data_IF_547956490901
#
_entry.id   IF_547956490901
#
_cell.length_a   1.000
_cell.length_b   1.000
_cell.length_c   1.000
_cell.angle_alpha   90.00
_cell.angle_beta   90.00
_cell.angle_gamma   90.00
#
_symmetry.space_group_name_H-M   'P 1'
#
loop_
_entity.id
_entity.type
_entity.pdbx_description
1 polymer ?
#
# COMPACT_ATOMS: atom_id res chain seq x y z
N UNK A 1 -1.97 33.89 -4.19
CA UNK A 1 -1.28 33.45 -5.09
C UNK A 1 -0.96 31.88 -4.78
N UNK A 2 -1.57 30.78 -5.58
CA UNK A 2 -0.93 30.04 -5.29
C UNK A 2 0.32 29.50 -6.09
N UNK A 3 1.25 28.82 -5.23
CA UNK A 3 3.02 28.47 -5.55
C UNK A 3 2.47 27.79 -6.61
N UNK A 4 2.90 28.51 -8.38
CA UNK A 4 3.27 27.16 -9.20
C UNK A 4 4.28 26.26 -9.11
N UNK A 5 3.33 25.06 -9.69
CA UNK A 5 3.74 23.48 -9.69
C UNK A 5 3.62 22.96 -11.15
N UNK A 6 4.69 22.16 -11.97
CA UNK A 6 4.92 21.49 -12.11
C UNK A 6 3.74 20.45 -12.59
N UNK A 7 3.53 19.99 -13.89
CA UNK A 7 2.45 19.16 -14.51
C UNK A 7 2.96 17.80 -12.87
N UNK A 8 1.46 17.30 -12.76
CA UNK A 8 1.35 16.05 -11.60
C UNK A 8 1.69 14.91 -12.31
N UNK A 9 1.78 13.77 -12.06
CA UNK A 9 2.36 12.28 -12.43
C UNK A 9 3.30 11.94 -12.92
N UNK A 10 3.78 10.42 -13.33
CA UNK A 10 4.69 10.33 -13.78
C UNK A 10 5.32 10.78 -15.31
N UNK A 11 6.34 10.96 -15.49
CA UNK A 11 7.38 11.66 -16.82
C UNK A 11 6.75 11.06 -17.42
N UNK A 12 7.36 9.79 -17.69
CA UNK A 12 6.63 8.71 -18.72
C UNK A 12 5.32 7.41 -17.90
N UNK A 13 4.22 7.57 -18.19
CA UNK A 13 3.32 6.38 -17.46
C UNK A 13 3.97 5.16 -18.18
N UNK A 14 3.59 4.30 -16.98
CA UNK A 14 3.80 2.41 -17.60
C UNK A 14 5.00 2.38 -18.16
N UNK A 15 6.57 3.08 -17.74
CA UNK A 15 7.84 3.49 -18.24
C UNK A 15 8.37 2.31 -18.56
N UNK A 16 8.24 1.47 -17.56
CA UNK A 16 9.35 -0.11 -17.70
C UNK A 16 8.64 -0.59 -18.75
N UNK A 17 7.23 -1.12 -18.87
CA UNK A 17 6.57 -1.22 -20.31
C UNK A 17 6.51 -0.77 -21.45
N UNK A 18 6.60 0.34 -21.52
CA UNK A 18 7.19 1.01 -22.71
C UNK A 18 8.46 0.63 -23.39
N UNK A 19 9.60 1.26 -22.50
CA UNK A 19 11.04 0.56 -22.58
C UNK A 19 11.26 -1.04 -23.14
N UNK A 20 10.32 -1.72 -22.45
CA UNK A 20 10.59 -3.36 -22.91
C UNK A 20 9.40 -3.17 -24.39
N UNK A 21 8.52 -2.74 -24.36
CA UNK A 21 8.04 -3.30 -25.99
C UNK A 21 9.26 -2.25 -27.02
N UNK A 22 9.43 -1.19 -27.08
CA UNK A 22 10.71 -0.91 -27.55
C UNK A 22 12.20 -1.82 -27.89
N UNK A 23 12.27 -2.34 -26.74
CA UNK A 23 13.67 -3.38 -26.81
C UNK A 23 13.11 -4.75 -27.49
N UNK A 24 11.82 -5.03 -27.43
CA UNK A 24 11.59 -6.32 -27.83
C UNK A 24 11.02 -6.41 -29.57
N UNK A 25 11.87 -4.84 -29.94
CA UNK A 25 11.59 -4.80 -31.33
C UNK A 25 13.10 -4.64 -31.78
N UNK A 26 13.88 -4.93 -31.07
CA UNK A 26 15.01 -4.38 -31.73
C UNK A 26 16.21 -5.73 -31.11
N UNK A 27 17.31 -5.65 -31.28
CA UNK A 27 18.18 -6.48 -31.17
C UNK A 27 19.03 -6.38 -29.59
N UNK A 28 19.13 -7.71 -29.33
CA UNK A 28 19.23 -7.80 -27.60
C UNK A 28 20.13 -6.85 -27.17
N UNK A 29 21.62 -6.40 -27.72
CA UNK A 29 22.57 -6.08 -27.30
C UNK A 29 22.10 -4.29 -27.93
N UNK A 30 21.06 -4.18 -28.63
CA UNK A 30 21.15 -2.73 -29.13
C UNK A 30 21.54 -1.67 -28.26
N UNK A 31 22.35 -0.77 -29.08
CA UNK A 31 23.15 0.48 -27.95
C UNK A 31 21.57 1.47 -28.11
N UNK A 32 22.09 2.64 -27.04
CA UNK A 32 20.97 3.80 -26.63
C UNK A 32 20.70 4.44 -27.89
N UNK A 33 20.94 4.70 -28.93
CA UNK A 33 20.86 5.47 -30.00
C UNK A 33 19.39 4.80 -30.66
N UNK A 34 20.15 3.55 -31.21
CA UNK A 34 18.95 2.75 -31.67
C UNK A 34 17.85 2.43 -30.93
N UNK A 35 17.44 2.48 -29.66
CA UNK A 35 16.33 2.71 -28.69
C UNK A 35 15.95 3.89 -28.77
N UNK A 36 16.39 4.70 -28.50
CA UNK A 36 16.48 6.34 -28.43
C UNK A 36 15.39 6.85 -29.70
N UNK A 37 15.96 6.49 -30.88
CA UNK A 37 15.12 6.54 -32.44
C UNK A 37 13.94 5.68 -32.16
N UNK A 38 13.72 4.58 -31.69
CA UNK A 38 12.45 4.01 -32.12
C UNK A 38 11.57 4.46 -30.60
N UNK A 39 12.12 4.46 -29.89
CA UNK A 39 11.21 5.31 -28.59
C UNK A 39 10.43 6.61 -28.98
N UNK A 40 11.75 7.48 -29.90
CA UNK A 40 11.06 8.21 -30.13
C UNK A 40 9.98 8.08 -31.33
N UNK A 41 9.59 7.08 -32.73
CA UNK A 41 9.12 6.98 -33.16
C UNK A 41 7.27 6.22 -32.51
N UNK A 42 7.60 5.58 -32.12
CA UNK A 42 6.73 4.47 -31.05
C UNK A 42 5.87 5.41 -29.80
N UNK A 43 6.55 5.93 -29.29
CA UNK A 43 5.98 6.95 -27.89
C UNK A 43 6.09 8.79 -28.34
N UNK A 44 6.09 9.43 -29.11
CA UNK A 44 6.29 10.73 -29.50
C UNK A 44 5.83 11.55 -28.31
N UNK A 45 4.95 11.41 -27.69
CA UNK A 45 4.10 12.56 -27.12
C UNK A 45 4.70 11.49 -25.74
N UNK A 46 5.33 10.75 -25.65
CA UNK A 46 6.19 10.81 -23.68
C UNK A 46 7.15 11.20 -24.07
N UNK A 47 7.48 11.22 -25.24
CA UNK A 47 9.10 12.33 -25.43
C UNK A 47 8.92 13.43 -25.31
N UNK A 48 7.81 14.14 -25.75
CA UNK A 48 7.25 15.60 -25.35
C UNK A 48 6.82 15.78 -24.51
N UNK A 49 6.04 14.82 -23.10
CA UNK A 49 6.32 14.79 -22.17
C UNK A 49 7.85 15.32 -21.01
N UNK A 50 8.93 14.16 -21.73
CA UNK A 50 9.93 14.42 -20.99
C UNK A 50 10.57 15.49 -20.92
N UNK A 51 10.48 16.09 -22.24
CA UNK A 51 11.12 17.68 -22.57
C UNK A 51 9.86 18.81 -21.68
N UNK A 52 8.65 18.75 -22.16
CA UNK A 52 8.01 19.65 -21.20
C UNK A 52 8.12 19.67 -19.90
N UNK A 53 8.11 18.51 -18.91
CA UNK A 53 8.34 18.17 -17.92
C UNK A 53 9.90 19.22 -17.70
N UNK A 54 10.67 18.48 -18.21
CA UNK A 54 12.49 19.57 -17.98
C UNK A 54 12.09 20.63 -17.78
N UNK A 55 11.38 21.56 -19.29
CA UNK A 55 10.96 23.09 -19.16
C UNK A 55 10.35 23.46 -18.00
N UNK A 56 9.51 22.97 -17.78
CA UNK A 56 8.53 23.13 -16.22
C UNK A 56 9.72 23.04 -15.21
N UNK A 57 10.05 22.68 -14.91
CA UNK A 57 11.21 22.45 -13.47
C UNK A 57 12.66 23.47 -14.26
N UNK A 58 12.97 23.79 -15.56
CA UNK A 58 13.67 25.22 -15.94
C UNK A 58 13.35 26.05 -15.22
N UNK A 59 11.93 26.36 -15.14
CA UNK A 59 11.45 27.92 -15.55
C UNK A 59 11.17 28.23 -13.70
N UNK A 60 11.15 27.22 -13.22
CA UNK A 60 10.91 27.31 -11.91
C UNK A 60 12.07 26.76 -10.66
N UNK A 61 13.22 26.53 -11.30
CA UNK A 61 14.16 26.61 -10.96
C UNK A 61 15.06 28.05 -10.92
N UNK A 62 15.39 28.09 -9.27
CA UNK A 62 16.34 29.48 -8.75
C UNK A 62 17.14 29.70 -9.25
N UNK A 63 17.77 30.32 -9.45
CA UNK A 63 19.57 30.33 -9.63
C UNK A 63 20.72 29.67 -8.60
N UNK A 64 21.67 28.99 -8.90
CA UNK A 64 22.25 28.83 -8.15
C UNK A 64 21.53 27.46 -7.04
N UNK A 65 20.37 27.04 -7.70
CA UNK A 65 19.78 25.65 -7.31
C UNK A 65 20.07 24.54 -8.14
N UNK A 66 20.23 23.50 -7.65
CA UNK A 66 20.50 22.21 -8.45
C UNK A 66 19.10 22.36 -9.38
N UNK A 67 18.60 21.49 -10.75
CA UNK A 67 18.22 20.86 -11.31
C UNK A 67 17.29 20.01 -10.65
N UNK A 68 15.86 19.64 -10.69
CA UNK A 68 15.25 18.81 -9.68
C UNK A 68 15.29 17.69 -10.91
N UNK A 69 15.54 17.36 -12.26
CA UNK A 69 15.48 16.43 -13.46
C UNK A 69 16.56 16.65 -14.31
N UNK A 70 16.91 15.37 -15.06
CA UNK A 70 18.06 15.25 -15.42
C UNK A 70 18.09 15.72 -16.78
N UNK A 71 18.78 16.55 -17.40
CA UNK A 71 18.58 16.45 -19.42
C UNK A 71 17.86 15.75 -19.48
N UNK A 72 17.15 16.24 -20.64
CA UNK A 72 15.62 14.82 -21.41
C UNK A 72 16.76 13.72 -21.74
N UNK A 73 17.74 13.96 -22.48
CA UNK A 73 18.67 13.10 -23.11
C UNK A 73 19.36 12.05 -22.31
N UNK A 74 19.73 12.79 -21.29
CA UNK A 74 20.26 11.99 -20.06
C UNK A 74 19.47 11.39 -18.70
N UNK A 75 17.96 12.13 -19.02
CA UNK A 75 16.63 11.21 -18.02
C UNK A 75 16.55 9.89 -19.11
N UNK A 76 16.46 9.80 -20.73
CA UNK A 76 16.47 8.62 -21.26
C UNK A 76 17.45 7.52 -21.42
N UNK A 77 18.47 7.72 -21.39
CA UNK A 77 19.81 7.16 -20.96
C UNK A 77 19.66 6.71 -19.94
N UNK A 78 19.42 6.80 -18.83
CA UNK A 78 19.16 6.80 -17.71
C UNK A 78 18.35 5.61 -16.92
N UNK A 79 17.19 5.75 -17.76
CA UNK A 79 16.12 5.09 -17.64
C UNK A 79 16.32 3.98 -18.90
N UNK A 80 16.75 3.97 -19.99
CA UNK A 80 17.34 2.76 -20.40
C UNK A 80 18.55 2.15 -20.02
N UNK A 81 19.33 2.54 -19.61
CA UNK A 81 20.41 1.76 -18.58
C UNK A 81 19.98 0.97 -17.70
N UNK A 82 19.13 1.77 -16.61
CA UNK A 82 18.67 1.26 -15.88
C UNK A 82 18.05 -0.29 -15.82
N UNK A 83 17.14 0.04 -16.74
CA UNK A 83 15.97 -1.22 -17.15
C UNK A 83 17.04 -2.23 -17.91
N UNK A 84 18.03 -2.11 -18.51
CA UNK A 84 18.78 -2.90 -19.13
C UNK A 84 19.94 -3.59 -17.92
N UNK A 85 19.93 -3.73 -17.21
CA UNK A 85 20.67 -4.07 -15.71
C UNK A 85 19.60 -4.66 -15.18
N UNK A 86 18.46 -4.49 -15.01
CA UNK A 86 17.15 -5.30 -14.12
C UNK A 86 17.36 -6.38 -15.23
N UNK A 87 16.79 -6.34 -16.67
CA UNK A 87 16.58 -7.77 -17.24
C UNK A 87 18.00 -8.31 -17.36
N UNK A 88 19.15 -7.87 -17.18
CA UNK A 88 20.53 -8.56 -16.70
C UNK A 88 20.13 -9.65 -15.25
N UNK A 89 20.83 -8.49 -14.36
CA UNK A 89 19.83 -9.30 -12.95
C UNK A 89 18.95 -10.16 -12.77
N UNK A 90 18.17 -9.70 -13.57
CA UNK A 90 16.50 -11.42 -13.56
C UNK A 90 16.62 -12.13 -14.34
N UNK A 91 17.81 -12.39 -15.68
CA UNK A 91 18.56 -12.96 -16.89
C UNK A 91 17.14 -13.48 -17.19
N UNK A 92 16.35 -12.24 -17.62
CA UNK A 92 15.09 -12.04 -18.55
C UNK A 92 15.27 -11.32 -19.52
N UNK A 93 14.15 -11.65 -21.06
CA UNK A 93 14.39 -10.87 -22.14
C UNK A 93 12.91 -9.63 -22.19
N UNK A 94 13.31 -8.47 -23.02
CA UNK A 94 12.40 -8.01 -22.57
C UNK A 94 10.92 -8.63 -23.67
N UNK A 95 10.75 -9.87 -23.77
CA UNK A 95 9.89 -9.69 -24.39
C UNK A 95 9.42 -10.90 -23.34
N UNK A 96 10.02 -11.05 -22.56
CA UNK A 96 9.62 -12.34 -21.86
C UNK A 96 9.51 -11.29 -20.36
N UNK A 97 9.52 -10.13 -20.22
CA UNK A 97 9.08 -9.04 -19.10
C UNK A 97 8.19 -8.75 -19.36
N UNK A 98 7.58 -8.41 -20.91
CA UNK A 98 6.49 -7.80 -21.17
C UNK A 98 5.21 -8.99 -20.83
N UNK A 99 5.62 -10.69 -21.34
CA UNK A 99 4.66 -11.39 -20.92
C UNK A 99 4.61 -11.77 -19.72
N UNK A 100 5.40 -11.56 -18.79
CA UNK A 100 5.15 -11.20 -17.08
C UNK A 100 4.00 -10.07 -16.78
N UNK A 101 3.86 -9.04 -17.69
CA UNK A 101 2.86 -8.30 -17.45
C UNK A 101 1.65 -8.86 -17.93
N UNK A 102 1.62 -9.68 -19.02
CA UNK A 102 0.15 -10.18 -18.89
C UNK A 102 -0.32 -11.22 -18.78
N UNK A 103 0.81 -11.99 -18.31
CA UNK A 103 0.55 -13.08 -17.06
C UNK A 103 -0.39 -12.50 -15.69
N UNK A 104 -1.76 -13.21 -15.67
CA UNK A 104 -2.14 -12.84 -14.09
C UNK A 104 -1.19 -13.10 -13.38
N UNK A 105 -0.81 -12.31 -12.64
CA UNK A 105 0.57 -12.42 -11.34
C UNK A 105 -0.12 -13.56 -10.33
N UNK A 106 0.43 -14.68 -10.68
CA UNK A 106 -0.57 -16.17 -9.32
C UNK A 106 -1.08 -15.23 -8.20
N UNK A 107 -2.14 -15.12 -8.29
CA UNK A 107 -3.53 -14.90 -7.23
C UNK A 107 -2.79 -15.10 -6.43
N UNK A 108 -2.25 -15.96 -5.84
CA UNK A 108 -1.32 -17.10 -4.41
C UNK A 108 -0.96 -18.07 -5.01
N UNK A 109 0.33 -18.60 -4.46
CA UNK A 109 1.35 -19.93 -4.43
C UNK A 109 0.81 -20.77 -3.58
N UNK A 110 0.78 -22.24 -3.63
CA UNK A 110 0.43 -23.57 -3.45
C UNK A 110 1.42 -23.22 -2.36
N UNK A 111 2.73 -22.78 -2.09
CA UNK A 111 3.77 -22.76 -1.07
C UNK A 111 3.59 -22.56 0.48
N UNK A 112 4.14 -23.22 0.95
CA UNK A 112 4.27 -22.47 2.70
C UNK A 112 5.36 -21.08 2.50
N UNK A 113 4.34 -20.39 3.50
CA UNK A 113 5.55 -18.59 3.67
C UNK A 113 6.68 -19.03 4.31
N UNK A 114 8.07 -18.31 3.87
CA UNK A 114 9.26 -18.70 4.57
C UNK A 114 9.11 -18.43 6.52
N UNK A 115 9.92 -18.69 6.70
CA UNK A 115 9.76 -18.51 8.24
C UNK A 115 9.87 -16.61 8.61
N UNK A 116 10.51 -15.86 7.50
CA UNK A 116 10.51 -13.99 7.77
C UNK A 116 8.79 -13.97 7.60
N UNK A 117 8.40 -14.38 6.73
CA UNK A 117 6.81 -14.13 5.78
C UNK A 117 6.09 -14.98 7.60
N UNK A 118 6.17 -15.95 7.74
CA UNK A 118 5.52 -16.26 8.90
C UNK A 118 5.12 -15.48 10.47
N UNK A 119 6.58 -15.36 11.15
CA UNK A 119 7.17 -14.13 12.24
C UNK A 119 6.23 -12.92 11.85
N UNK A 120 6.26 -12.09 10.24
CA UNK A 120 5.79 -11.08 10.63
C UNK A 120 3.66 -11.63 10.48
N UNK A 121 3.68 -12.06 9.72
CA UNK A 121 1.74 -13.05 10.21
C UNK A 121 1.41 -12.94 11.41
N UNK A 122 2.19 -14.47 12.29
CA UNK A 122 1.97 -13.98 14.00
C UNK A 122 2.25 -13.15 14.63
N UNK A 123 3.00 -11.96 14.26
CA UNK A 123 3.31 -10.76 14.95
C UNK A 123 2.16 -9.98 14.54
N UNK A 124 1.73 -10.05 13.73
CA UNK A 124 0.71 -9.14 12.83
C UNK A 124 -0.86 -9.28 13.57
N UNK A 125 -1.42 -10.70 13.53
CA UNK A 125 -2.58 -10.99 13.63
C UNK A 125 -2.87 -11.10 14.54
N UNK A 126 -1.92 -11.27 15.74
CA UNK A 126 -2.18 -11.19 17.13
C UNK A 126 -1.92 -9.76 17.49
N UNK A 127 -2.28 -8.78 16.99
CA UNK A 127 -2.63 -7.14 17.37
C UNK A 127 -3.80 -6.80 17.49
N UNK A 128 -4.61 -7.13 18.57
CA UNK A 128 -6.11 -7.15 19.14
C UNK A 128 -6.31 -5.82 18.82
N UNK A 129 -5.31 -5.15 19.07
CA UNK A 129 -6.13 -3.59 19.15
C UNK A 129 -5.83 -2.85 18.05
N UNK A 130 -5.19 -3.42 17.19
CA UNK A 130 -4.87 -2.61 15.60
C UNK A 130 -5.72 -3.46 14.37
N UNK A 131 -6.95 -3.01 13.89
CA UNK A 131 -7.35 -3.94 12.61
C UNK A 131 -6.18 -3.61 11.46
N UNK A 132 -5.40 -2.38 11.16
CA UNK A 132 -4.45 -2.34 10.07
C UNK A 132 -3.40 -3.90 10.14
N UNK A 133 -3.11 -4.00 11.57
CA UNK A 133 -1.86 -4.83 11.60
C UNK A 133 -2.59 -6.61 11.27
N UNK A 134 -3.71 -6.43 11.80
CA UNK A 134 -4.65 -7.88 10.94
C UNK A 134 -4.74 -7.40 9.45
N UNK A 135 -5.21 -6.81 8.90
CA UNK A 135 -5.35 -6.64 7.55
C UNK A 135 -4.31 -6.54 6.89
N UNK A 136 -3.08 -6.58 7.31
CA UNK A 136 -1.75 -6.92 6.58
C UNK A 136 -1.19 -8.18 6.91
N UNK A 137 -1.59 -8.86 8.16
CA UNK A 137 -1.42 -10.14 7.96
C UNK A 137 -2.41 -11.18 7.20
N UNK A 138 -3.89 -10.44 6.67
CA UNK A 138 -4.65 -11.16 5.82
C UNK A 138 -3.83 -10.81 4.82
N UNK A 139 -3.20 -9.39 3.95
CA UNK A 139 -2.67 -9.36 2.88
C UNK A 139 -1.40 -10.76 2.36
N UNK A 140 -0.90 -10.94 3.78
CA UNK A 140 0.12 -11.96 3.33
C UNK A 140 -0.52 -13.45 3.68
N UNK A 141 -1.29 -13.81 4.28
CA UNK A 141 -2.00 -15.14 4.34
C UNK A 141 -2.30 -15.43 3.32
N UNK A 142 -3.09 -14.53 2.51
CA UNK A 142 -3.76 -14.22 1.17
C UNK A 142 -2.28 -14.13 0.03
N UNK A 143 -1.22 -14.61 -0.16
CA UNK A 143 -0.56 -14.86 -0.86
C UNK A 143 0.00 -16.41 -1.04
N UNK A 144 -0.73 -17.02 0.00
CA UNK A 144 0.06 -18.59 0.23
C UNK A 144 -1.20 -19.81 0.79
N UNK A 145 -1.79 -20.52 -0.59
CA UNK A 145 -2.99 -21.60 0.13
C UNK A 145 -2.24 -22.79 0.04
N UNK A 146 -1.90 -22.41 1.59
CA UNK A 146 -1.51 -23.88 2.12
C UNK A 146 -2.60 -24.07 3.54
N UNK A 147 -2.60 -25.09 4.33
CA UNK A 147 -3.80 -25.34 5.33
C UNK A 147 -3.95 -24.63 6.46
N UNK A 148 -2.65 -23.99 6.83
CA UNK A 148 -2.35 -23.74 8.11
C UNK A 148 -2.73 -21.97 7.56
N UNK A 149 -2.85 -21.08 6.70
CA UNK A 149 -2.88 -20.02 5.96
C UNK A 149 -4.68 -20.08 5.76
N UNK A 150 -5.20 -20.54 5.73
CA UNK A 150 -6.72 -21.09 5.82
C UNK A 150 -7.47 -21.56 6.41
N UNK A 151 -6.69 -22.14 7.55
CA UNK A 151 -7.02 -21.97 9.16
C UNK A 151 -6.96 -20.81 9.06
N UNK A 152 -6.46 -20.26 9.46
CA UNK A 152 -5.82 -18.92 10.31
C UNK A 152 -6.90 -17.95 9.23
N UNK A 153 -7.22 -17.67 8.08
CA UNK A 153 -8.20 -16.86 7.11
C UNK A 153 -9.46 -17.01 7.82
N UNK A 154 -9.96 -18.49 7.68
CA UNK A 154 -11.50 -19.42 8.58
C UNK A 154 -11.41 -18.30 9.84
N UNK A 155 -10.22 -19.13 10.63
CA UNK A 155 -10.44 -18.44 12.32
C UNK A 155 -10.69 -17.08 12.00
N UNK A 156 -9.97 -15.79 11.05
CA UNK A 156 -10.65 -14.57 11.52
C UNK A 156 -11.89 -13.92 10.68
N UNK A 157 -11.89 -14.68 9.49
CA UNK A 157 -12.97 -14.69 8.71
C UNK A 157 -14.57 -14.85 9.83
N UNK A 158 -14.60 -15.93 10.69
CA UNK A 158 -15.21 -15.88 11.69
C UNK A 158 -15.39 -15.32 13.03
N UNK A 159 -14.26 -14.72 13.55
CA UNK A 159 -14.08 -14.06 14.85
C UNK A 159 -13.80 -12.69 14.64
N UNK A 160 -13.12 -12.27 13.91
CA UNK A 160 -12.67 -10.81 14.20
C UNK A 160 -13.51 -9.69 14.43
N UNK A 161 -13.27 -9.18 15.22
CA UNK A 161 -14.34 -8.08 15.87
C UNK A 161 -14.48 -6.57 14.57
N UNK A 162 -13.73 -7.08 13.68
CA UNK A 162 -13.88 -5.79 12.98
C UNK A 162 -13.95 -5.91 11.61
N UNK A 163 -15.50 -5.87 10.91
CA UNK A 163 -15.99 -6.51 9.65
C UNK A 163 -15.37 -6.26 8.29
N UNK A 164 -14.43 -4.77 8.09
CA UNK A 164 -13.78 -5.01 6.94
C UNK A 164 -12.36 -6.21 7.22
N UNK A 165 -12.22 -6.07 8.37
CA UNK A 165 -11.03 -7.30 8.22
C UNK A 165 -11.72 -8.82 8.21
N UNK A 166 -12.70 -9.31 8.85
CA UNK A 166 -13.23 -10.49 8.11
C UNK A 166 -13.94 -10.53 6.70
N UNK A 167 -14.48 -9.52 6.62
CA UNK A 167 -14.62 -9.34 4.79
C UNK A 167 -13.05 -9.81 4.02
N UNK A 168 -12.15 -9.16 4.58
CA UNK A 168 -10.61 -9.73 3.60
C UNK A 168 -10.35 -10.66 3.81
N UNK A 169 -10.58 -11.70 4.85
CA UNK A 169 -10.62 -12.84 5.05
C UNK A 169 -10.95 -14.00 3.75
N UNK A 170 -12.58 -13.39 4.37
CA UNK A 170 -13.31 -14.13 3.08
C UNK A 170 -12.79 -13.78 1.87
N UNK A 171 -12.72 -13.01 1.01
CA UNK A 171 -12.32 -12.59 -0.60
C UNK A 171 -10.64 -13.34 -0.18
N UNK A 172 -9.91 -13.37 0.67
CA UNK A 172 -9.00 -14.12 0.14
C UNK A 172 -9.32 -15.57 0.51
N UNK A 173 -9.71 -16.38 0.87
CA UNK A 173 -10.44 -17.76 1.07
C UNK A 173 -11.31 -17.88 -0.62
N UNK A 174 -12.36 -16.92 -0.83
CA UNK A 174 -12.73 -16.99 -2.07
C UNK A 174 -12.05 -17.28 -3.58
N UNK A 175 -11.16 -16.42 -2.99
CA UNK A 175 -10.08 -16.40 -3.98
C UNK A 175 -8.82 -17.52 -3.98
N UNK A 176 -8.81 -18.29 -2.92
CA UNK A 176 -8.60 -19.74 -3.31
C UNK A 176 -8.92 -20.91 -3.64
N UNK A 177 -10.12 -20.08 -4.52
CA UNK A 177 -11.30 -21.46 -4.60
C UNK A 177 -12.05 -22.28 -3.59
N UNK A 178 -12.17 -21.87 -2.43
CA UNK A 178 -12.84 -22.28 -1.48
C UNK A 178 -14.00 -21.80 -1.53
N UNK A 179 -15.16 -22.75 -1.23
CA UNK A 179 -16.76 -22.46 -0.64
C UNK A 179 -16.84 -22.10 0.60
N UNK A 180 -16.97 -20.81 1.09
CA UNK A 180 -16.64 -20.51 2.33
C UNK A 180 -18.19 -20.11 2.99
N UNK A 181 -18.98 -20.36 2.18
CA UNK A 181 -20.15 -19.79 2.23
C UNK A 181 -20.66 -18.08 2.47
N UNK A 182 -21.45 -17.13 2.59
CA UNK A 182 -21.76 -16.10 2.52
C UNK A 182 -21.38 -15.54 3.28
N UNK A 183 -20.93 -14.35 2.49
CA UNK A 183 -20.03 -13.14 2.91
C UNK A 183 -20.59 -12.15 4.29
N UNK A 184 -20.03 -12.12 5.13
CA UNK A 184 -20.28 -11.67 6.55
C UNK A 184 -21.29 -10.32 6.32
N UNK A 185 -22.17 -10.20 7.16
CA UNK A 185 -23.23 -9.14 7.34
C UNK A 185 -22.86 -8.46 7.77
N UNK A 186 -22.55 -7.11 7.52
CA UNK A 186 -21.94 -5.80 8.01
C UNK A 186 -22.73 -5.43 9.09
N UNK A 187 -22.38 -5.46 10.36
CA UNK A 187 -23.47 -4.82 11.65
C UNK A 187 -23.43 -3.22 11.33
N UNK A 188 -24.52 -3.52 12.22
CA UNK A 188 -25.41 -1.54 12.04
C UNK A 188 -23.94 -1.00 13.07
N UNK A 189 -24.49 0.12 13.22
CA UNK A 189 -22.84 1.24 14.28
C UNK A 189 -22.43 0.95 15.54
N UNK A 190 -21.48 0.29 15.66
CA UNK A 190 -20.92 -0.58 16.37
C UNK A 190 -21.22 0.84 17.73
N UNK A 191 -21.52 0.14 18.85
CA UNK A 191 -22.45 1.23 19.87
C UNK A 191 -22.08 0.56 21.22
N UNK A 192 -21.25 0.46 21.80
CA UNK A 192 -20.82 -0.26 23.17
C UNK A 192 -21.70 0.59 24.42
N UNK A 193 -22.78 -0.10 24.80
CA UNK A 193 -23.76 1.13 25.78
C UNK A 193 -22.88 1.63 27.21
N UNK A 194 -22.06 0.76 27.56
CA UNK A 194 -20.91 0.90 28.89
C UNK A 194 -19.57 1.91 28.37
N UNK A 195 -19.69 2.11 26.78
CA UNK A 195 -18.26 2.98 26.59
C UNK A 195 -17.99 4.43 27.84
N UNK A 196 -19.13 4.78 27.88
CA UNK A 196 -18.73 5.81 29.02
C UNK A 196 -18.02 5.39 30.46
N UNK A 197 -18.93 4.60 30.80
CA UNK A 197 -18.61 4.08 32.09
C UNK A 197 -16.21 3.00 31.49
N UNK A 198 -16.37 2.68 31.06
CA UNK A 198 -15.35 2.18 30.58
C UNK A 198 -14.58 3.31 30.32
N UNK A 199 -14.49 4.33 29.64
CA UNK A 199 -13.47 5.69 29.55
C UNK A 199 -13.32 6.11 31.13
N UNK A 200 -14.57 6.54 31.67
CA UNK A 200 -14.63 7.22 33.00
C UNK A 200 -13.23 6.18 33.79
N UNK A 201 -13.62 4.90 33.92
CA UNK A 201 -12.55 3.94 34.80
C UNK A 201 -11.18 3.91 34.59
N UNK A 202 -11.12 4.91 33.45
CA UNK A 202 -9.31 5.10 33.50
C UNK A 202 -8.88 6.24 34.32
N UNK A 203 -10.19 6.82 35.18
CA UNK A 203 -9.55 7.50 36.11
C UNK A 203 -8.66 9.26 35.65
N UNK A 204 -9.48 9.81 34.35
CA UNK A 204 -9.21 10.73 34.18
C UNK A 204 -9.83 11.96 34.10
N UNK A 205 -9.89 13.04 34.30
CA UNK A 205 -10.92 14.32 34.46
C UNK A 205 -11.08 14.60 33.22
N UNK A 206 -11.60 15.34 32.59
CA UNK A 206 -12.47 16.48 31.52
C UNK A 206 -10.79 17.54 31.18
N UNK A 207 -10.30 18.27 32.20
CA UNK A 207 -9.64 19.17 32.22
C UNK A 207 -8.23 18.85 31.98
N UNK A 208 -7.79 17.42 32.39
CA UNK A 208 -6.13 16.81 32.39
C UNK A 208 -6.28 16.36 30.68
N UNK A 209 -7.34 16.31 30.06
CA UNK A 209 -7.36 15.57 28.85
C UNK A 209 -7.07 16.40 27.94
N UNK A 210 -7.18 17.68 28.04
CA UNK A 210 -6.87 19.01 27.11
C UNK A 210 -5.66 19.29 27.33
N UNK A 211 -4.59 18.87 28.10
CA UNK A 211 -3.20 18.76 28.00
C UNK A 211 -2.83 17.71 26.52
N UNK A 212 -2.02 17.81 25.96
CA UNK A 212 -1.72 16.82 24.52
C UNK A 212 -1.25 15.35 25.30
N UNK A 213 0.00 15.77 26.13
CA UNK A 213 0.44 14.88 26.88
C UNK A 213 -0.26 13.64 27.17
N UNK A 214 -1.05 14.39 28.53
CA UNK A 214 -2.02 13.59 29.31
C UNK A 214 -3.41 12.69 28.74
N UNK A 215 -3.51 13.48 27.37
CA UNK A 215 -4.64 12.65 26.59
C UNK A 215 -4.20 11.46 25.87
N UNK A 216 -2.91 11.74 25.43
CA UNK A 216 -2.09 10.42 24.88
C UNK A 216 -1.78 8.90 25.92
N UNK A 217 -1.57 9.78 26.98
CA UNK A 217 -1.61 8.88 28.44
C UNK A 217 -2.76 7.93 28.50
N UNK A 218 -3.66 8.64 28.23
CA UNK A 218 -5.37 8.32 28.29
C UNK A 218 -5.80 7.22 27.59
N UNK A 219 -5.34 7.55 26.47
CA UNK A 219 -5.48 6.51 24.93
C UNK A 219 -4.76 5.34 24.79
N UNK A 220 -3.76 5.61 25.80
CA UNK A 220 -2.59 4.76 25.84
C UNK A 220 -3.09 3.64 26.52
N UNK A 221 -4.01 4.19 28.13
CA UNK A 221 -4.69 3.14 29.05
C UNK A 221 -6.09 2.82 28.30
N UNK A 222 -6.80 3.75 27.69
CA UNK A 222 -7.41 2.90 27.01
C UNK A 222 -7.54 1.52 26.14
N UNK A 223 -6.38 1.98 25.34
CA UNK A 223 -5.70 0.63 24.38
C UNK A 223 -5.48 -0.57 25.11
N UNK A 224 -4.70 -0.37 26.43
CA UNK A 224 -4.18 -1.41 26.96
C UNK A 224 -5.66 -2.25 28.00
N UNK A 225 -6.31 -1.63 28.66
CA UNK A 225 -7.04 -2.07 29.40
C UNK A 225 -8.49 -2.77 28.84
N UNK A 226 -8.89 -1.86 27.38
CA UNK A 226 -10.17 -2.00 26.50
C UNK A 226 -9.67 -2.15 24.97
N UNK A 227 -8.58 -3.03 24.48
CA UNK A 227 -8.18 -3.32 22.92
C UNK A 227 -9.18 -3.45 22.07
N UNK A 228 -10.04 -4.24 22.36
CA UNK A 228 -11.48 -4.42 21.19
C UNK A 228 -12.21 -2.81 21.00
N UNK A 229 -12.52 -2.54 22.15
CA UNK A 229 -12.91 -1.27 21.90
C UNK A 229 -12.38 0.09 21.48
N UNK A 230 -11.02 0.04 22.04
CA UNK A 230 -10.18 0.88 20.80
C UNK A 230 -10.04 0.61 19.55
N UNK A 231 -9.63 -0.75 19.12
CA UNK A 231 -10.27 -0.75 17.80
C UNK A 231 -11.11 -0.91 17.30
N UNK A 232 -12.30 -0.60 17.56
CA UNK A 232 -13.29 -0.60 17.11
C UNK A 232 -13.91 0.72 16.73
N UNK A 233 -13.27 1.73 17.93
CA UNK A 233 -13.57 2.83 18.12
C UNK A 233 -12.49 3.92 17.22
N UNK A 234 -11.52 3.59 16.73
CA UNK A 234 -10.06 4.31 15.88
C UNK A 234 -10.92 3.67 14.63
N UNK A 235 -11.03 2.84 14.35
CA UNK A 235 -11.28 1.89 13.09
C UNK A 235 -12.79 3.26 12.63
N UNK A 236 -13.89 2.90 13.63
CA UNK A 236 -15.10 3.62 13.13
C UNK A 236 -15.17 5.37 13.39
N UNK A 237 -14.45 6.02 14.52
CA UNK A 237 -14.20 7.41 14.06
C UNK A 237 -12.56 8.05 13.30
N UNK A 238 -12.02 7.19 12.81
CA UNK A 238 -10.55 7.48 11.88
C UNK A 238 -10.17 9.11 12.63
N UNK A 239 -10.24 10.32 11.96
CA UNK A 239 -9.19 10.85 12.47
C UNK A 239 -10.22 11.77 13.58
N UNK A 240 -11.25 11.31 13.77
CA UNK A 240 -12.27 12.15 14.93
C UNK A 240 -12.17 11.60 15.74
N UNK A 241 -11.34 10.20 16.19
CA UNK A 241 -11.19 9.35 17.55
C UNK A 241 -11.21 10.08 18.64
N UNK A 242 -9.51 11.10 18.38
CA UNK A 242 -9.77 11.54 20.10
C UNK A 242 -9.92 12.78 19.80
N UNK A 243 -11.16 13.24 19.04
CA UNK A 243 -11.54 14.35 19.44
C UNK A 243 -12.94 13.68 20.10
N UNK A 244 -13.80 12.60 19.62
CA UNK A 244 -14.97 11.56 20.48
C UNK A 244 -14.30 11.42 21.42
N UNK A 245 -12.93 10.97 21.98
CA UNK A 245 -12.48 10.11 23.04
C UNK A 245 -12.49 11.32 24.30
N UNK A 246 -11.95 12.11 23.77
CA UNK A 246 -12.13 13.65 25.05
C UNK A 246 -13.23 13.80 25.22
N UNK A 247 -14.80 13.84 24.43
CA UNK A 247 -15.58 14.24 24.90
C UNK A 247 -16.85 12.93 25.66
N UNK A 248 -15.68 11.75 26.01
CA UNK A 248 -16.48 11.16 26.49
C UNK A 248 -16.00 11.11 27.68
N UNK A 249 -14.77 11.66 27.81
CA UNK A 249 -14.96 11.94 29.35
C UNK A 249 -15.47 13.11 29.64
N UNK A 250 -15.95 12.75 31.03
CA UNK A 250 -17.45 14.09 31.47
C UNK A 250 -15.86 14.41 32.79
#
# INVERSE_FOLDING_TARGET
MSRQRVSKGSVIPKKEFKIATVLSLLAVDCDFDSFFSEFKRIYPKDWERVNKRYQEHERLTKPGKSHPMAEPLQYMKTAFNSFKRKLLKESITAKDFLLSLEEPKEKYSESEPSEKVWKDIKRNISVVYSFEKRLLAIHLLGKYKCTECIDMLVNTMNNDHIFEVQKLAHDKLVRFGLDVGAQPKRPPHHTDPQITQKIASLGFSSEQVKDKKTCERAISEFRKKYPIDYDLYTHSKRNQFKAWFRKQIS
#
